data_IF_202928685118
#
_entry.id   IF_202928685118
#
_cell.length_a   1.000
_cell.length_b   1.000
_cell.length_c   1.000
_cell.angle_alpha   90.00
_cell.angle_beta   90.00
_cell.angle_gamma   90.00
#
_symmetry.space_group_name_H-M   'P 1'
#
loop_
_entity.id
_entity.type
_entity.pdbx_description
1 polymer ?
#
# COMPACT_ATOMS: atom_id res chain seq x y z
N UNK A 1 3.67 31.29 -16.11
CA UNK A 1 4.87 30.38 -14.73
C UNK A 1 3.95 30.25 -14.06
N UNK A 2 4.01 28.53 -14.17
CA UNK A 2 2.88 27.99 -12.76
C UNK A 2 4.06 27.92 -11.44
N UNK A 3 3.28 28.44 -10.61
CA UNK A 3 3.69 28.71 -9.65
C UNK A 3 3.95 26.96 -8.57
N UNK A 4 5.33 27.14 -8.53
CA UNK A 4 5.93 25.78 -8.16
C UNK A 4 5.62 25.10 -6.63
N UNK A 5 4.56 26.01 -5.90
CA UNK A 5 4.02 26.10 -4.58
C UNK A 5 2.57 25.64 -4.82
N UNK A 6 1.84 25.62 -5.59
CA UNK A 6 0.96 25.17 -6.01
C UNK A 6 1.00 23.50 -6.86
N UNK A 7 1.98 23.90 -7.32
CA UNK A 7 2.45 22.43 -7.78
C UNK A 7 2.60 21.32 -6.61
N UNK A 8 3.40 21.47 -5.63
CA UNK A 8 3.81 21.02 -3.99
C UNK A 8 2.38 20.71 -3.20
N UNK A 9 1.70 21.61 -3.54
CA UNK A 9 0.06 21.63 -2.61
C UNK A 9 -0.57 19.94 -3.41
N UNK A 10 -1.00 20.06 -4.79
CA UNK A 10 -1.20 19.33 -5.72
C UNK A 10 -0.13 17.81 -5.95
N UNK A 11 0.59 17.94 -5.35
CA UNK A 11 1.68 16.75 -5.21
C UNK A 11 1.23 15.71 -4.16
N UNK A 12 1.01 16.82 -2.84
CA UNK A 12 1.07 16.21 -1.06
C UNK A 12 -0.60 15.81 -1.32
N UNK A 13 -1.86 15.87 -2.09
CA UNK A 13 -2.87 15.60 -2.08
C UNK A 13 -3.48 14.12 -2.68
N UNK A 14 -2.73 13.65 -3.50
CA UNK A 14 -2.51 11.94 -3.97
C UNK A 14 -2.15 11.33 -3.20
N UNK A 15 -1.61 11.17 -2.83
CA UNK A 15 -0.65 9.98 -1.63
C UNK A 15 -2.09 10.11 -0.66
N UNK A 16 -2.81 9.15 -0.59
CA UNK A 16 -3.81 8.64 0.15
C UNK A 16 -3.20 7.77 0.97
N UNK A 17 -3.52 8.72 2.58
CA UNK A 17 -3.32 8.56 4.01
C UNK A 17 -4.05 6.98 4.15
N UNK A 18 -3.74 6.12 4.55
CA UNK A 18 -5.15 4.59 4.89
C UNK A 18 -4.18 4.82 6.08
N UNK A 19 -5.65 4.89 6.94
CA UNK A 19 -5.18 4.92 8.96
C UNK A 19 -5.70 3.61 8.68
N UNK A 20 -5.49 3.19 9.77
CA UNK A 20 -5.67 1.83 10.33
C UNK A 20 -5.89 1.69 11.89
N UNK A 21 -6.72 0.89 12.62
CA UNK A 21 -6.52 0.87 13.91
C UNK A 21 -5.56 -0.60 14.34
N UNK A 22 -4.09 0.10 15.16
CA UNK A 22 -3.47 -0.61 15.69
C UNK A 22 -3.64 -1.11 16.90
N UNK A 23 -4.22 -1.00 17.42
CA UNK A 23 -4.65 -1.38 18.96
C UNK A 23 -5.44 0.24 19.45
N UNK A 24 -5.71 -0.41 21.25
CA UNK A 24 -6.30 1.06 21.89
C UNK A 24 -5.46 0.92 23.22
N UNK A 25 -5.94 2.64 23.59
CA UNK A 25 -5.16 2.86 24.62
C UNK A 25 -6.85 3.16 25.87
N UNK A 26 -5.95 2.87 26.78
CA UNK A 26 -7.05 2.77 27.83
C UNK A 26 -6.93 4.25 28.95
N UNK A 27 -7.60 5.63 28.53
CA UNK A 27 -7.24 6.95 29.42
C UNK A 27 -7.63 6.73 30.24
N UNK A 28 -6.86 7.40 31.57
CA UNK A 28 -7.47 7.39 33.21
C UNK A 28 -6.93 8.58 33.40
N UNK A 29 -8.25 9.24 34.09
CA UNK A 29 -7.90 10.68 34.70
C UNK A 29 -7.14 10.80 35.69
N UNK A 30 -5.69 11.81 35.67
CA UNK A 30 -5.10 11.82 37.11
C UNK A 30 -5.57 13.04 38.13
N UNK A 31 -4.88 12.87 39.19
CA UNK A 31 -5.52 13.79 39.90
C UNK A 31 -5.60 15.68 39.27
N UNK A 32 -5.01 15.72 38.64
CA UNK A 32 -4.89 16.67 37.99
C UNK A 32 -6.32 17.28 36.68
N UNK A 33 -7.24 15.86 36.20
CA UNK A 33 -7.42 15.96 35.13
C UNK A 33 -7.06 15.79 33.98
N UNK A 34 -5.97 15.50 34.11
CA UNK A 34 -5.01 15.19 32.48
C UNK A 34 -5.32 13.67 32.75
N UNK A 35 -5.47 13.01 31.34
CA UNK A 35 -5.78 11.82 31.05
C UNK A 35 -4.17 11.06 30.53
N UNK A 36 -3.81 9.76 31.93
CA UNK A 36 -3.14 9.10 31.14
C UNK A 36 -3.12 8.02 30.45
N UNK A 37 -2.43 7.67 28.94
CA UNK A 37 -3.12 6.65 28.72
C UNK A 37 -1.74 5.17 28.84
N UNK A 38 -3.12 4.54 28.72
CA UNK A 38 -2.00 2.58 28.95
C UNK A 38 -2.90 1.88 28.00
N UNK A 39 -1.53 1.21 27.85
CA UNK A 39 -1.64 0.18 26.37
C UNK A 39 -2.53 -1.23 26.72
N UNK A 40 -3.03 -1.48 27.80
CA UNK A 40 -3.73 -2.35 28.32
C UNK A 40 -4.96 -2.36 29.25
N UNK A 41 -5.80 -2.61 29.27
CA UNK A 41 -6.81 -2.40 30.11
C UNK A 41 -6.51 -2.98 31.07
N UNK A 42 -5.55 -3.79 31.79
CA UNK A 42 -5.52 -4.14 33.16
C UNK A 42 -4.61 -3.14 33.95
N UNK A 43 -3.79 -2.73 32.87
CA UNK A 43 -2.73 -1.92 33.59
C UNK A 43 -3.97 -0.72 33.92
N UNK A 44 -4.60 -0.26 32.96
CA UNK A 44 -5.58 1.22 33.29
C UNK A 44 -6.11 0.73 34.49
N UNK A 45 -6.82 -0.30 34.96
CA UNK A 45 -7.63 -0.83 35.93
C UNK A 45 -5.92 -0.32 37.40
N UNK A 46 -5.42 -1.15 37.19
CA UNK A 46 -4.52 -1.34 38.42
C UNK A 46 -4.43 -0.07 38.78
N UNK A 47 -4.11 1.10 37.87
CA UNK A 47 -3.52 2.20 37.72
C UNK A 47 -4.85 3.11 38.51
N UNK A 48 -6.06 3.23 37.91
CA UNK A 48 -7.30 3.75 38.54
C UNK A 48 -7.12 3.20 39.97
N UNK A 49 -7.48 2.08 40.49
CA UNK A 49 -7.28 1.48 41.61
C UNK A 49 -6.74 2.38 42.81
N UNK A 50 -5.59 2.23 42.04
CA UNK A 50 -4.00 2.95 43.27
C UNK A 50 -4.54 4.57 43.04
N UNK A 51 -5.29 5.31 42.06
CA UNK A 51 -5.48 6.49 42.06
C UNK A 51 -6.73 7.19 42.38
N UNK A 52 -7.63 6.57 42.99
CA UNK A 52 -9.00 6.92 43.55
C UNK A 52 -9.83 7.59 41.85
N UNK A 53 -9.25 6.76 40.67
CA UNK A 53 -9.83 7.47 39.27
C UNK A 53 -10.65 6.13 38.67
N UNK A 54 -11.22 6.69 37.65
CA UNK A 54 -11.76 5.82 36.46
C UNK A 54 -11.36 5.58 35.39
N UNK A 55 -11.20 4.69 34.91
CA UNK A 55 -10.81 4.27 33.26
C UNK A 55 -11.60 4.91 32.43
N UNK A 56 -11.47 5.88 31.53
CA UNK A 56 -12.55 6.17 30.22
C UNK A 56 -13.00 5.44 29.14
N UNK A 57 -13.31 5.58 28.19
CA UNK A 57 -13.25 4.88 27.24
C UNK A 57 -12.36 4.38 26.31
N UNK A 58 -12.14 3.51 25.30
CA UNK A 58 -10.82 2.86 25.14
C UNK A 58 -10.65 4.32 23.58
N UNK A 59 -9.52 4.40 23.68
CA UNK A 59 -9.67 5.04 22.45
C UNK A 59 -8.56 4.78 21.30
N UNK A 60 -8.94 4.32 20.07
CA UNK A 60 -8.26 3.60 18.62
C UNK A 60 -7.04 4.30 18.59
N UNK A 61 -6.04 3.66 18.76
CA UNK A 61 -4.53 4.28 18.11
C UNK A 61 -4.89 3.88 16.76
N UNK A 62 -4.42 4.53 16.02
CA UNK A 62 -3.93 4.55 14.18
C UNK A 62 -2.52 4.66 13.67
N UNK A 63 -2.49 3.98 12.61
CA UNK A 63 -1.79 3.83 11.90
C UNK A 63 -1.62 4.29 10.75
N UNK A 64 -0.90 6.02 10.48
CA UNK A 64 -1.10 6.43 9.06
C UNK A 64 0.11 5.50 8.63
N UNK A 65 -0.23 4.98 7.28
CA UNK A 65 0.50 4.36 6.16
C UNK A 65 0.08 5.59 4.70
N UNK A 66 1.29 6.17 4.21
CA UNK A 66 1.57 6.68 2.64
C UNK A 66 1.50 5.22 2.01
N UNK A 67 0.69 4.86 1.44
CA UNK A 67 0.45 3.70 0.50
C UNK A 67 0.45 3.48 -0.85
N UNK A 68 0.96 3.48 -1.75
CA UNK A 68 0.82 3.41 -3.20
C UNK A 68 -0.14 2.76 -3.81
N UNK A 69 -0.91 2.97 -4.81
CA UNK A 69 -1.85 2.25 -5.15
C UNK A 69 -1.15 1.03 -5.84
N UNK A 70 -1.98 -0.04 -6.05
CA UNK A 70 -1.52 -0.96 -6.57
C UNK A 70 -2.31 -1.94 -7.51
N UNK A 71 -2.17 -2.29 -8.68
CA UNK A 71 -2.61 -3.34 -9.31
C UNK A 71 -1.53 -5.02 -9.54
N UNK A 72 -2.21 -6.08 -9.42
CA UNK A 72 -1.66 -7.48 -9.67
C UNK A 72 -1.83 -7.81 -11.28
N UNK A 73 -1.12 -8.36 -11.70
CA UNK A 73 -1.02 -8.77 -13.38
C UNK A 73 -0.50 -10.42 -12.89
N UNK A 74 -1.13 -11.19 -13.27
CA UNK A 74 -1.21 -12.62 -13.64
C UNK A 74 -1.38 -13.35 -14.96
N UNK A 75 0.07 -13.38 -15.45
CA UNK A 75 0.04 -14.09 -16.78
C UNK A 75 -0.55 -15.76 -16.59
N UNK A 76 -1.44 -15.78 -17.87
CA UNK A 76 -2.15 -17.50 -17.69
C UNK A 76 -0.78 -18.49 -18.10
N UNK A 77 -0.42 -19.84 -17.66
CA UNK A 77 0.17 -20.50 -18.19
C UNK A 77 0.38 -20.60 -19.46
N UNK A 78 0.18 -21.00 -20.44
CA UNK A 78 -0.10 -20.65 -22.09
C UNK A 78 0.89 -19.55 -22.48
N UNK A 79 0.71 -18.18 -21.57
CA UNK A 79 1.47 -16.67 -21.57
C UNK A 79 0.56 -16.36 -22.72
N UNK A 80 -0.71 -16.75 -23.18
CA UNK A 80 -1.68 -15.80 -24.19
C UNK A 80 -2.26 -14.84 -23.75
N UNK A 81 -2.95 -14.88 -22.40
CA UNK A 81 -3.84 -14.23 -21.51
C UNK A 81 -2.93 -13.84 -20.49
N UNK A 82 -3.44 -12.65 -20.01
CA UNK A 82 -3.22 -11.91 -18.32
C UNK A 82 -4.80 -11.36 -17.79
N UNK A 83 -4.62 -11.41 -16.79
CA UNK A 83 -5.75 -10.85 -15.66
C UNK A 83 -5.27 -9.83 -15.01
N UNK A 84 -6.14 -8.89 -14.70
CA UNK A 84 -5.42 -7.75 -13.54
C UNK A 84 -6.54 -7.79 -12.59
N UNK A 85 -6.13 -7.56 -10.87
CA UNK A 85 -7.04 -7.60 -10.16
C UNK A 85 -6.36 -6.00 -9.65
N UNK A 86 -7.27 -5.24 -9.05
CA UNK A 86 -7.08 -4.19 -8.02
C UNK A 86 -6.39 -4.84 -6.29
N UNK A 87 -5.06 -4.26 -5.79
CA UNK A 87 -5.17 -4.90 -4.89
C UNK A 87 -5.74 -4.14 -3.41
N UNK A 88 -6.13 -4.93 -2.21
CA UNK A 88 -6.70 -4.47 -1.44
C UNK A 88 -5.43 -3.57 -0.29
N UNK A 89 -5.93 -2.92 0.61
CA UNK A 89 -5.22 -1.94 1.48
C UNK A 89 -4.33 -2.53 2.13
N UNK A 90 -4.66 -4.12 2.35
CA UNK A 90 -4.05 -4.79 3.23
C UNK A 90 -2.91 -5.36 3.00
N UNK A 91 -2.86 -5.67 1.47
CA UNK A 91 -2.12 -6.62 0.85
C UNK A 91 -0.66 -5.56 0.50
N UNK A 92 -1.32 -3.95 0.04
CA UNK A 92 0.23 -2.89 0.39
C UNK A 92 0.92 -2.76 1.13
N UNK A 93 0.79 -2.87 2.38
CA UNK A 93 1.41 -2.56 3.61
C UNK A 93 2.89 -2.97 3.37
N UNK A 94 3.29 -3.64 2.84
CA UNK A 94 4.82 -4.18 2.82
C UNK A 94 5.77 -3.59 1.63
N UNK A 95 5.24 -3.66 0.77
CA UNK A 95 5.74 -3.25 -0.67
C UNK A 95 5.36 -2.68 -0.92
N UNK A 96 4.27 -1.96 -1.20
CA UNK A 96 4.00 -0.45 -1.56
C UNK A 96 4.67 1.01 -0.98
N UNK A 97 5.91 1.09 -0.79
CA UNK A 97 6.20 1.87 -0.13
C UNK A 97 7.18 3.44 -1.27
N UNK A 98 7.52 2.84 -2.56
CA UNK A 98 7.91 3.55 -3.62
C UNK A 98 7.16 2.86 -5.04
N UNK A 99 6.98 4.00 -5.86
CA UNK A 99 6.60 3.34 -6.97
C UNK A 99 7.36 2.28 -7.76
N UNK A 100 6.77 1.13 -8.11
CA UNK A 100 7.47 0.52 -9.33
C UNK A 100 6.68 -1.02 -8.82
N UNK A 101 7.87 -2.41 -9.46
CA UNK A 101 7.44 -3.33 -10.20
C UNK A 101 7.61 -4.31 -8.75
N UNK A 102 7.59 -5.83 -8.78
CA UNK A 102 7.41 -6.56 -7.76
C UNK A 102 7.17 -7.99 -8.38
N UNK A 103 8.02 -8.92 -8.24
CA UNK A 103 7.68 -9.94 -8.70
C UNK A 103 6.92 -10.85 -7.35
N UNK A 104 5.82 -11.47 -7.30
CA UNK A 104 4.79 -12.38 -6.91
C UNK A 104 5.18 -14.24 -6.76
N UNK A 105 5.15 -14.13 -7.77
CA UNK A 105 5.25 -15.74 -8.73
C UNK A 105 5.76 -15.66 -9.95
N UNK A 106 6.11 -16.60 -10.44
CA UNK A 106 6.65 -17.14 -11.86
C UNK A 106 6.06 -16.40 -12.68
N UNK A 107 4.39 -16.39 -12.43
CA UNK A 107 4.00 -15.71 -13.33
C UNK A 107 3.08 -14.56 -12.85
N UNK A 108 3.18 -13.23 -12.07
CA UNK A 108 2.44 -13.01 -11.46
C UNK A 108 3.70 -11.24 -11.08
N UNK A 109 3.15 -10.48 -11.00
CA UNK A 109 3.93 -9.35 -10.25
C UNK A 109 2.73 -8.22 -9.62
N UNK A 110 3.13 -7.60 -8.62
CA UNK A 110 2.61 -6.20 -8.06
C UNK A 110 3.00 -5.00 -8.50
N UNK A 111 2.05 -4.67 -9.65
CA UNK A 111 2.40 -2.97 -9.76
C UNK A 111 2.10 -1.69 -8.91
N UNK A 112 3.06 -0.71 -8.47
CA UNK A 112 2.60 0.07 -7.48
C UNK A 112 2.53 1.67 -8.38
N UNK A 113 1.84 2.26 -8.54
CA UNK A 113 0.99 3.97 -8.65
C UNK A 113 0.71 4.20 -8.07
N UNK A 114 0.69 5.93 -8.26
CA UNK A 114 0.69 7.15 -7.12
C UNK A 114 -1.14 6.99 -7.26
N UNK A 115 -2.18 6.58 -8.34
CA UNK A 115 -3.76 6.61 -8.54
C UNK A 115 -3.89 5.42 -8.96
N UNK A 116 -4.82 4.70 -8.33
CA UNK A 116 -5.69 3.49 -8.96
C UNK A 116 -5.61 3.10 -10.52
N UNK A 117 -5.95 4.26 -11.07
CA UNK A 117 -5.87 3.79 -12.37
C UNK A 117 -4.93 3.98 -12.99
N UNK A 118 -3.89 4.68 -12.49
CA UNK A 118 -2.45 4.51 -12.97
C UNK A 118 -1.92 2.97 -12.53
N UNK A 119 -2.42 2.54 -11.62
CA UNK A 119 -1.67 1.00 -11.21
C UNK A 119 -2.57 -0.05 -12.06
N UNK A 120 -3.70 -0.15 -12.12
CA UNK A 120 -4.40 -0.57 -13.50
C UNK A 120 -3.73 -0.57 -14.53
N UNK A 121 -3.64 0.85 -15.56
CA UNK A 121 -3.06 0.91 -16.70
C UNK A 121 -1.63 0.14 -16.68
N UNK A 122 -0.67 0.70 -15.42
CA UNK A 122 0.54 -0.13 -15.85
C UNK A 122 0.49 -1.59 -15.73
N UNK A 123 -0.35 -2.30 -14.72
CA UNK A 123 -0.60 -3.76 -14.84
C UNK A 123 -0.81 -3.84 -16.35
N UNK A 124 -1.63 -3.39 -16.80
CA UNK A 124 -2.42 -3.90 -18.48
C UNK A 124 -1.72 -3.88 -19.15
N UNK A 125 -0.26 -2.42 -19.50
CA UNK A 125 0.62 -1.99 -20.28
C UNK A 125 1.94 -3.64 -19.91
N UNK A 126 1.59 -4.13 -18.54
CA UNK A 126 2.90 -4.81 -18.53
C UNK A 126 2.09 -6.37 -18.51
N UNK A 127 1.09 -6.48 -18.88
CA UNK A 127 0.40 -7.79 -19.63
C UNK A 127 0.46 -7.67 -21.09
N UNK A 128 0.03 -6.62 -21.74
CA UNK A 128 0.29 -6.45 -22.96
C UNK A 128 1.70 -7.41 -23.62
N UNK A 129 2.81 -6.73 -22.60
CA UNK A 129 3.92 -6.85 -23.32
C UNK A 129 4.74 -8.30 -22.89
N UNK A 130 4.34 -8.83 -21.88
CA UNK A 130 4.44 -10.62 -21.76
C UNK A 130 4.05 -11.01 -22.40
N UNK A 131 2.56 -10.89 -22.88
CA UNK A 131 1.78 -11.93 -24.29
C UNK A 131 2.80 -11.56 -25.23
N UNK A 132 3.21 -10.55 -25.98
CA UNK A 132 4.11 -9.90 -26.95
C UNK A 132 5.20 -10.79 -26.68
N UNK A 133 5.90 -10.98 -25.47
CA UNK A 133 7.13 -11.40 -25.36
C UNK A 133 7.14 -12.74 -25.51
N UNK A 134 5.97 -13.89 -25.19
CA UNK A 134 5.80 -15.00 -24.98
C UNK A 134 5.38 -15.50 -26.56
N UNK A 135 4.73 -14.60 -27.70
CA UNK A 135 4.62 -14.44 -28.81
C UNK A 135 5.88 -14.46 -29.97
N UNK A 136 6.93 -13.77 -29.09
CA UNK A 136 8.20 -13.59 -29.80
C UNK A 136 8.97 -15.12 -29.39
N UNK A 137 8.58 -15.87 -28.43
CA UNK A 137 9.19 -17.47 -28.20
C UNK A 137 9.79 -17.41 -26.63
N UNK A 138 9.82 -16.16 -25.63
CA UNK A 138 9.70 -16.37 -24.71
C UNK A 138 9.20 -16.90 -23.88
N UNK A 139 9.88 -17.85 -22.37
CA UNK A 139 8.86 -19.02 -21.86
C UNK A 139 8.11 -18.55 -20.77
N UNK A 140 7.14 -18.32 -20.86
CA UNK A 140 6.12 -17.56 -19.94
C UNK A 140 6.61 -17.77 -18.67
N UNK A 141 6.98 -18.44 -18.23
CA UNK A 141 7.53 -18.75 -16.97
C UNK A 141 8.91 -17.69 -16.69
N UNK A 142 9.26 -16.99 -17.54
CA UNK A 142 10.65 -15.96 -17.60
C UNK A 142 10.34 -14.74 -18.08
N UNK A 143 8.71 -14.62 -18.26
CA UNK A 143 8.50 -13.19 -18.75
C UNK A 143 8.34 -11.99 -17.71
N UNK A 144 7.95 -12.53 -16.61
CA UNK A 144 7.41 -11.56 -15.68
C UNK A 144 8.74 -11.46 -15.05
N UNK A 145 9.32 -12.17 -14.55
CA UNK A 145 10.77 -11.79 -14.22
C UNK A 145 11.43 -10.88 -15.28
N UNK A 146 11.82 -11.21 -16.67
CA UNK A 146 12.24 -10.34 -16.94
C UNK A 146 11.72 -8.47 -17.33
N UNK A 147 10.31 -9.16 -17.25
CA UNK A 147 9.41 -7.44 -17.25
C UNK A 147 9.73 -6.73 -15.66
N UNK A 148 9.90 -7.19 -14.48
CA UNK A 148 10.51 -6.89 -13.52
C UNK A 148 11.94 -6.02 -13.35
N UNK A 149 12.72 -6.73 -14.24
CA UNK A 149 13.90 -6.79 -14.41
C UNK A 149 14.28 -5.45 -15.13
N UNK A 150 13.64 -5.11 -16.28
CA UNK A 150 13.08 -3.78 -16.84
C UNK A 150 12.56 -2.99 -16.45
N UNK A 151 11.69 -3.02 -15.49
CA UNK A 151 10.71 -2.26 -14.90
C UNK A 151 10.85 -0.30 -15.11
N UNK A 152 12.12 -0.02 -15.11
CA UNK A 152 12.29 1.92 -15.68
C UNK A 152 11.93 1.75 -17.21
N UNK A 153 12.45 0.76 -17.93
CA UNK A 153 11.94 0.79 -19.35
C UNK A 153 10.70 0.95 -20.05
N UNK A 154 9.96 0.13 -19.31
CA UNK A 154 8.34 0.04 -19.71
C UNK A 154 7.33 0.87 -19.01
N UNK A 155 7.92 1.50 -17.98
CA UNK A 155 7.02 2.38 -16.77
C UNK A 155 7.19 3.90 -17.41
N UNK A 156 8.77 4.33 -18.06
CA UNK A 156 8.67 5.35 -17.99
C UNK A 156 8.44 5.81 -19.73
N UNK A 157 8.65 4.84 -20.69
CA UNK A 157 8.40 4.82 -22.26
C UNK A 157 6.38 4.97 -22.39
N UNK A 158 6.22 5.80 -21.74
CA UNK A 158 5.32 6.64 -22.32
C UNK A 158 3.68 7.27 -20.82
N UNK A 159 4.55 8.16 -20.24
CA UNK A 159 4.36 9.06 -19.83
C UNK A 159 4.14 10.39 -20.63
#
# INVERSE_FOLDING_TARGET
MVDMETMSGRMRADMRHVFHETGRLWPVADAHGAAVPFGSKDAADLYAAEHDAAVGAPMPTMKAAALWSAARMTLAADGGSYEITALPDAERRTDAKRPGVRMRGSDTMDVFAKTPEDALALADRAGRAAVKAVGKGLAPNLVVGRLVYRERRWMEEGL
#
